data_IF_386813228165
#
_entry.id   IF_386813228165
#
_cell.length_a   1.000
_cell.length_b   1.000
_cell.length_c   1.000
_cell.angle_alpha   90.00
_cell.angle_beta   90.00
_cell.angle_gamma   90.00
#
_symmetry.space_group_name_H-M   'P 1'
#
loop_
_entity.id
_entity.type
_entity.pdbx_description
1 polymer ?
#
# COMPACT_ATOMS: atom_id res chain seq x y z
N UNK A 1 30.35 -14.39 -53.67
CA UNK A 1 30.66 -14.26 -53.06
C UNK A 1 29.60 -13.84 -52.19
N UNK A 2 29.37 -14.82 -51.03
CA UNK A 2 27.64 -14.65 -50.23
C UNK A 2 28.46 -13.65 -48.48
N UNK A 3 27.97 -12.90 -48.39
CA UNK A 3 28.33 -12.45 -47.25
C UNK A 3 27.25 -12.70 -46.28
N UNK A 4 27.11 -13.15 -45.37
CA UNK A 4 26.12 -13.80 -44.33
C UNK A 4 25.69 -12.22 -43.40
N UNK A 5 24.42 -12.13 -43.55
CA UNK A 5 23.40 -11.73 -42.74
C UNK A 5 23.76 -11.50 -40.89
N UNK A 6 23.73 -10.64 -40.28
CA UNK A 6 24.01 -10.61 -39.10
C UNK A 6 22.72 -10.77 -38.09
N UNK A 7 22.62 -12.03 -37.74
CA UNK A 7 21.55 -12.69 -37.13
C UNK A 7 21.10 -11.37 -36.23
N UNK A 8 20.13 -10.76 -35.94
CA UNK A 8 19.62 -9.69 -35.11
C UNK A 8 19.54 -10.60 -33.84
N UNK A 9 20.13 -11.06 -32.37
CA UNK A 9 19.37 -11.48 -31.56
C UNK A 9 18.42 -10.46 -31.22
N UNK A 10 17.07 -12.00 -30.60
CA UNK A 10 16.42 -11.90 -30.04
C UNK A 10 16.56 -10.64 -28.48
N UNK A 11 15.28 -10.25 -28.39
CA UNK A 11 15.08 -9.12 -27.01
C UNK A 11 15.79 -10.05 -25.65
N UNK A 12 16.67 -10.45 -25.11
CA UNK A 12 16.94 -11.29 -24.30
C UNK A 12 16.21 -10.39 -23.05
N UNK A 13 14.97 -11.19 -22.37
CA UNK A 13 14.28 -10.34 -21.50
C UNK A 13 15.15 -11.56 -20.21
N UNK A 14 16.71 -10.44 -19.74
CA UNK A 14 17.76 -11.16 -19.07
C UNK A 14 17.09 -10.40 -17.82
N UNK A 15 16.36 -10.86 -16.61
CA UNK A 15 16.32 -10.91 -15.45
C UNK A 15 17.97 -10.26 -14.58
N UNK A 16 18.47 -9.30 -14.68
CA UNK A 16 19.61 -9.51 -14.00
C UNK A 16 19.58 -9.45 -12.18
N UNK A 17 20.60 -10.38 -11.47
CA UNK A 17 19.90 -10.61 -10.27
C UNK A 17 20.46 -9.11 -9.38
N UNK A 18 19.49 -8.62 -9.03
CA UNK A 18 19.57 -7.26 -7.45
C UNK A 18 20.83 -7.49 -7.09
N UNK A 19 21.92 -6.66 -6.77
CA UNK A 19 22.97 -6.35 -5.58
C UNK A 19 22.58 -6.43 -4.26
N UNK A 20 23.55 -6.81 -3.44
CA UNK A 20 22.55 -5.95 -2.12
C UNK A 20 22.72 -5.14 -1.54
N UNK A 21 23.40 -3.76 -2.50
CA UNK A 21 23.01 -2.37 -2.34
C UNK A 21 21.71 -2.14 -3.08
N UNK A 22 21.03 -3.09 -4.01
CA UNK A 22 19.79 -2.35 -4.33
C UNK A 22 18.73 -3.42 -3.68
N UNK A 23 18.89 -4.49 -3.01
CA UNK A 23 17.93 -5.23 -2.37
C UNK A 23 16.65 -4.36 -1.80
N UNK A 24 17.88 -3.19 -0.73
CA UNK A 24 16.61 -2.21 0.06
C UNK A 24 15.77 -1.32 -0.68
N UNK A 25 16.08 -1.24 -1.36
CA UNK A 25 15.29 -0.32 -2.62
C UNK A 25 14.14 -0.60 -3.39
N UNK A 26 14.39 -1.88 -3.82
CA UNK A 26 13.75 -3.00 -4.32
C UNK A 26 11.93 -3.48 -3.54
N UNK A 27 12.95 -3.61 -1.89
CA UNK A 27 12.33 -3.85 -0.86
C UNK A 27 11.26 -2.90 -0.40
N UNK A 28 11.70 -2.00 -0.34
CA UNK A 28 10.69 -0.63 0.07
C UNK A 28 9.95 0.16 -0.73
N UNK A 29 10.36 0.00 -2.13
CA UNK A 29 9.24 0.06 -2.94
C UNK A 29 8.43 -0.76 -2.91
N UNK A 30 8.40 -2.20 -2.82
CA UNK A 30 7.45 -3.29 -2.97
C UNK A 30 6.97 -3.19 -1.95
N UNK A 31 7.27 -2.82 -0.64
CA UNK A 31 6.37 -2.54 0.32
C UNK A 31 5.49 -0.97 0.02
N UNK A 32 6.05 0.10 -0.45
CA UNK A 32 4.85 1.11 -0.80
C UNK A 32 3.60 0.63 -1.84
N UNK A 33 4.34 -0.09 -2.92
CA UNK A 33 3.20 -0.83 -3.57
C UNK A 33 2.21 -1.84 -3.43
N UNK A 34 2.88 -2.41 -2.13
CA UNK A 34 1.57 -3.32 -1.99
C UNK A 34 0.45 -2.41 -0.76
N UNK A 35 1.29 -1.43 0.48
CA UNK A 35 0.58 -0.51 1.00
C UNK A 35 -0.78 0.31 0.12
N UNK A 36 -0.17 0.27 -1.17
CA UNK A 36 -0.98 1.83 -1.81
C UNK A 36 -1.90 0.97 -2.90
N UNK A 37 -2.05 -0.36 -2.47
CA UNK A 37 -3.24 -1.19 -3.72
C UNK A 37 -4.05 -1.53 -2.69
N UNK A 38 -5.22 -0.54 -3.10
CA UNK A 38 -6.50 -0.29 -2.63
C UNK A 38 -7.23 -1.92 -1.98
N UNK A 39 -7.43 -2.72 -3.21
CA UNK A 39 -7.34 -4.23 -2.72
C UNK A 39 -6.83 -4.53 -1.21
N UNK A 40 -6.05 -5.06 -1.20
CA UNK A 40 -5.29 -5.28 -0.20
C UNK A 40 -4.98 -4.55 0.86
N UNK A 41 -5.25 -3.04 0.98
CA UNK A 41 -5.62 -1.83 2.17
C UNK A 41 -6.98 -2.53 2.44
N UNK A 42 -7.47 -2.67 1.51
CA UNK A 42 -9.29 -2.53 2.32
C UNK A 42 -9.24 -4.26 2.76
N UNK A 43 -8.69 -5.27 2.31
CA UNK A 43 -8.71 -6.52 3.29
C UNK A 43 -7.95 -6.52 4.55
N UNK A 44 -6.72 -5.65 4.34
CA UNK A 44 -6.27 -5.46 6.06
C UNK A 44 -7.29 -4.43 7.17
N UNK A 45 -7.79 -3.54 6.06
CA UNK A 45 -8.38 -2.88 7.44
C UNK A 45 -9.89 -3.93 7.43
N UNK A 46 -10.35 -4.62 7.08
CA UNK A 46 -11.84 -5.23 7.45
C UNK A 46 -11.30 -7.09 7.81
N UNK A 47 -9.86 -6.92 8.12
CA UNK A 47 -9.21 -8.05 8.78
C UNK A 47 -9.73 -9.03 7.82
N UNK A 48 -9.68 -9.33 6.66
CA UNK A 48 -10.24 -10.55 5.69
C UNK A 48 -9.02 -11.70 5.92
N UNK A 49 -7.63 -11.18 6.03
CA UNK A 49 -6.88 -12.28 6.89
C UNK A 49 -6.81 -12.64 7.68
N UNK A 50 -7.71 -12.41 8.86
CA UNK A 50 -7.47 -12.11 10.32
C UNK A 50 -6.97 -10.73 11.00
N UNK A 51 -6.61 -11.70 12.34
CA UNK A 51 -6.29 -10.17 13.19
C UNK A 51 -4.23 -9.67 12.78
N UNK A 52 -3.62 -10.47 12.20
CA UNK A 52 -2.14 -10.80 11.58
C UNK A 52 -2.18 -10.38 10.23
N UNK A 53 -3.30 -9.64 9.45
CA UNK A 53 -3.53 -9.51 8.12
C UNK A 53 -2.53 -8.32 7.47
N UNK A 54 -2.01 -7.32 8.76
CA UNK A 54 -0.87 -6.29 8.62
C UNK A 54 0.36 -7.22 8.35
N UNK A 55 1.08 -8.24 9.35
CA UNK A 55 1.84 -9.16 8.86
C UNK A 55 1.83 -9.81 8.25
N UNK A 56 1.14 -10.37 7.88
CA UNK A 56 0.65 -11.18 6.40
C UNK A 56 1.18 -10.18 4.68
N UNK A 57 0.51 -9.36 5.42
CA UNK A 57 1.15 -8.00 3.90
C UNK A 57 2.54 -7.83 4.32
N UNK A 58 3.23 -7.84 4.76
CA UNK A 58 4.75 -7.73 5.39
C UNK A 58 5.20 -9.11 4.67
N UNK A 59 4.93 -10.28 5.13
CA UNK A 59 5.44 -11.18 4.79
C UNK A 59 4.98 -11.81 3.27
N UNK A 60 4.19 -10.53 2.56
CA UNK A 60 4.16 -11.11 1.03
C UNK A 60 5.01 -10.45 0.03
N UNK A 61 5.96 -9.20 0.92
CA UNK A 61 6.77 -8.86 0.38
C UNK A 61 8.03 -9.45 0.12
N UNK A 62 8.34 -10.70 1.09
CA UNK A 62 9.40 -11.21 1.54
C UNK A 62 8.81 -12.55 0.39
N UNK A 63 7.79 -12.75 0.52
CA UNK A 63 7.61 -14.14 -0.30
C UNK A 63 7.83 -13.57 -1.84
N UNK A 64 7.09 -12.69 -2.95
CA UNK A 64 7.23 -12.10 -4.02
C UNK A 64 9.05 -11.83 -3.97
N UNK A 65 9.98 -11.58 -3.21
CA UNK A 65 11.43 -11.35 -3.14
C UNK A 65 12.20 -12.94 -3.80
N UNK A 66 11.43 -14.12 -2.69
CA UNK A 66 11.75 -15.39 -2.81
C UNK A 66 11.42 -15.86 -4.53
N UNK A 67 10.14 -15.53 -4.71
CA UNK A 67 9.53 -15.75 -6.65
C UNK A 67 11.01 -15.60 -7.22
N UNK A 68 10.79 -14.26 -7.08
CA UNK A 68 12.10 -13.36 -7.90
C UNK A 68 13.32 -14.53 -7.85
N UNK A 69 14.17 -15.01 -6.64
CA UNK A 69 15.08 -15.71 -6.56
C UNK A 69 15.30 -17.03 -7.33
N UNK A 70 13.63 -17.65 -6.70
CA UNK A 70 13.58 -19.14 -7.42
C UNK A 70 13.38 -19.30 -8.72
N UNK A 71 12.51 -18.21 -9.51
CA UNK A 71 12.20 -17.73 -11.09
C UNK A 71 12.39 -16.67 -11.66
N UNK A 72 13.89 -16.61 -11.67
CA UNK A 72 14.45 -15.56 -12.28
C UNK A 72 13.66 -14.81 -13.69
N UNK A 73 12.68 -15.76 -14.13
CA UNK A 73 11.68 -15.82 -15.50
C UNK A 73 10.83 -14.90 -15.45
N UNK A 74 10.57 -15.04 -14.07
CA UNK A 74 8.92 -14.37 -13.97
C UNK A 74 8.32 -13.17 -14.54
N UNK A 75 7.27 -13.21 -15.19
CA UNK A 75 6.82 -12.04 -15.75
C UNK A 75 5.86 -11.72 -15.42
N UNK A 76 4.77 -10.86 -15.52
CA UNK A 76 3.65 -9.79 -15.13
C UNK A 76 2.60 -10.77 -14.67
N UNK A 77 2.11 -11.95 -15.47
CA UNK A 77 1.03 -12.79 -15.72
C UNK A 77 1.51 -14.09 -13.96
N UNK A 78 2.69 -14.16 -14.64
CA UNK A 78 3.14 -15.00 -13.35
C UNK A 78 3.05 -14.18 -11.46
N UNK A 79 3.54 -13.38 -12.36
CA UNK A 79 3.54 -12.39 -10.62
C UNK A 79 2.26 -12.17 -10.34
N UNK A 80 1.01 -12.22 -11.18
CA UNK A 80 -0.13 -11.63 -10.75
C UNK A 80 -1.06 -13.08 -10.12
N UNK A 81 -0.41 -14.21 -11.02
CA UNK A 81 -1.40 -15.63 -10.59
C UNK A 81 -0.89 -15.89 -9.36
N UNK A 82 0.24 -15.57 -8.86
CA UNK A 82 0.99 -15.67 -7.66
C UNK A 82 0.22 -14.62 -6.47
N UNK A 83 0.10 -13.39 -7.25
CA UNK A 83 -0.38 -12.10 -6.29
C UNK A 83 -1.90 -12.80 -5.96
N UNK A 84 -3.05 -13.12 -6.67
CA UNK A 84 -4.49 -13.53 -6.95
C UNK A 84 -4.20 -14.80 -5.76
N UNK A 85 -3.44 -15.80 -6.03
CA UNK A 85 -3.74 -17.10 -4.95
C UNK A 85 -3.50 -16.64 -3.46
N UNK A 86 -2.40 -15.78 -3.44
CA UNK A 86 -2.09 -15.29 -2.32
C UNK A 86 -3.59 -14.33 -1.58
N UNK A 87 -3.94 -13.87 -2.38
CA UNK A 87 -4.84 -12.86 -1.95
C UNK A 87 -6.70 -13.81 -1.29
N UNK A 88 -6.19 -14.94 -2.28
CA UNK A 88 -7.41 -15.96 -2.01
C UNK A 88 -7.52 -16.49 -1.00
N UNK A 89 -5.83 -17.42 -0.55
CA UNK A 89 -5.36 -17.94 0.58
C UNK A 89 -5.71 -17.64 1.53
N UNK A 90 -5.08 -16.49 1.70
CA UNK A 90 -4.81 -15.93 2.68
C UNK A 90 -5.23 -14.80 3.55
N UNK A 91 -5.96 -13.83 2.42
CA UNK A 91 -7.00 -12.88 2.55
C UNK A 91 -8.52 -13.09 2.57
N UNK A 92 -8.83 -13.98 1.93
CA UNK A 92 -9.99 -14.96 1.71
C UNK A 92 -10.89 -13.88 0.35
N UNK A 93 -9.59 -13.13 -0.26
CA UNK A 93 -10.48 -11.77 -1.31
C UNK A 93 -9.93 -12.42 -2.92
N UNK A 94 -11.39 -12.33 -3.84
CA UNK A 94 -11.09 -12.81 -4.96
C UNK A 94 -11.44 -11.73 -5.42
N UNK A 95 -10.31 -10.80 -6.48
CA UNK A 95 -10.24 -9.46 -6.96
C UNK A 95 -11.00 -10.05 -8.75
N UNK A 96 -12.02 -9.31 -9.11
CA UNK A 96 -12.26 -9.60 -10.84
C UNK A 96 -11.89 -8.29 -11.58
N UNK A 97 -10.90 -7.52 -11.30
CA UNK A 97 -10.26 -6.62 -11.78
C UNK A 97 -9.10 -6.91 -12.16
N UNK A 98 -8.32 -6.08 -13.05
CA UNK A 98 -7.15 -6.03 -13.51
C UNK A 98 -5.74 -5.67 -12.94
N UNK A 99 -6.28 -4.80 -11.18
CA UNK A 99 -5.39 -4.12 -10.34
C UNK A 99 -4.56 -5.34 -9.81
N UNK A 100 -4.45 -6.66 -9.71
CA UNK A 100 -3.33 -7.17 -9.46
C UNK A 100 -2.24 -7.71 -10.34
N UNK A 101 -2.51 -7.63 -11.71
CA UNK A 101 -1.23 -7.36 -12.89
C UNK A 101 -1.23 -6.06 -13.01
N UNK A 102 -1.85 -4.62 -12.81
CA UNK A 102 -0.93 -3.48 -12.66
C UNK A 102 0.00 -3.62 -11.51
N UNK A 103 -0.16 -4.22 -10.55
CA UNK A 103 0.56 -3.96 -9.67
C UNK A 103 1.60 -4.94 -10.23
N UNK A 104 1.64 -5.84 -10.58
CA UNK A 104 3.03 -6.78 -11.08
C UNK A 104 3.57 -6.51 -11.83
N UNK A 105 2.97 -5.40 -12.91
CA UNK A 105 3.53 -4.52 -14.09
C UNK A 105 4.75 -3.54 -12.82
N UNK A 106 4.06 -2.93 -12.36
CA UNK A 106 5.04 -1.46 -11.89
C UNK A 106 6.01 -2.39 -11.21
N UNK A 107 5.70 -3.76 -10.29
CA UNK A 107 7.10 -4.34 -9.09
C UNK A 107 8.06 -4.40 -10.52
N UNK A 108 7.88 -5.17 -11.38
CA UNK A 108 8.72 -5.71 -12.58
C UNK A 108 9.40 -4.36 -12.80
N UNK A 109 8.43 -3.32 -13.18
CA UNK A 109 9.14 -1.89 -13.66
C UNK A 109 10.52 -1.52 -12.51
N UNK A 110 9.99 -1.40 -11.31
CA UNK A 110 11.21 -1.14 -10.40
C UNK A 110 11.85 -2.12 -10.02
N UNK A 111 11.47 -3.39 -10.15
CA UNK A 111 13.30 -4.37 -10.98
C UNK A 111 13.99 -4.18 -11.45
N UNK A 112 13.47 -3.68 -12.66
CA UNK A 112 14.41 -3.23 -13.61
C UNK A 112 15.01 -2.02 -13.75
N UNK A 113 14.34 -0.95 -12.85
CA UNK A 113 15.21 0.21 -12.84
C UNK A 113 15.96 0.39 -12.21
N UNK A 114 15.81 -0.64 -10.85
CA UNK A 114 16.83 -0.51 -9.92
C UNK A 114 17.88 -1.86 -10.75
N UNK A 115 17.83 -2.50 -11.02
CA UNK A 115 19.13 -3.28 -11.66
C UNK A 115 19.86 -2.47 -13.05
N UNK A 116 19.24 -1.26 -13.51
CA UNK A 116 19.93 -0.76 -14.41
C UNK A 116 20.68 0.40 -13.58
N UNK A 117 20.58 0.38 -12.38
CA UNK A 117 21.03 1.46 -11.23
C UNK A 117 20.10 2.46 -11.24
N UNK A 118 19.00 2.67 -11.88
CA UNK A 118 17.68 4.10 -11.89
C UNK A 118 16.95 3.71 -10.59
N UNK A 119 17.37 5.09 -9.90
CA UNK A 119 17.17 4.92 -8.49
C UNK A 119 15.88 5.41 -8.67
N UNK A 120 15.50 6.31 -9.77
CA UNK A 120 14.28 7.21 -9.14
C UNK A 120 13.24 7.27 -9.67
N UNK A 121 12.87 5.44 -9.46
CA UNK A 121 11.58 5.28 -9.17
C UNK A 121 11.13 4.94 -8.13
N UNK A 122 12.01 4.45 -7.10
CA UNK A 122 11.90 4.14 -6.02
C UNK A 122 11.87 5.23 -4.96
N UNK A 123 12.75 6.45 -5.30
CA UNK A 123 12.67 7.63 -4.73
C UNK A 123 11.28 8.35 -4.76
N UNK A 124 10.87 8.34 -5.91
CA UNK A 124 9.77 8.76 -6.17
C UNK A 124 8.46 7.92 -5.10
N UNK A 125 8.46 6.97 -5.63
CA UNK A 125 7.45 5.76 -4.67
C UNK A 125 7.72 6.49 -2.47
N UNK A 126 8.78 6.64 -2.56
CA UNK A 126 9.79 6.79 -1.15
C UNK A 126 8.82 8.01 -0.84
N UNK A 127 9.15 8.73 -2.11
CA UNK A 127 8.37 10.51 -1.55
C UNK A 127 7.25 10.92 -1.51
N UNK A 128 6.25 9.68 -2.15
CA UNK A 128 5.37 9.96 -2.60
C UNK A 128 4.42 8.72 -0.83
N UNK A 129 5.48 8.25 -0.67
CA UNK A 129 5.20 7.49 0.53
C UNK A 129 4.91 8.39 2.09
N UNK A 130 5.91 9.45 1.75
CA UNK A 130 6.74 10.38 3.04
C UNK A 130 4.86 11.49 2.75
N UNK A 131 4.62 11.43 1.91
CA UNK A 131 3.70 13.08 1.88
C UNK A 131 2.00 12.04 1.99
N UNK A 132 1.79 10.63 1.78
CA UNK A 132 0.59 10.21 1.69
C UNK A 132 0.79 9.17 2.60
N UNK A 133 1.45 8.63 2.68
CA UNK A 133 1.76 7.12 3.34
C UNK A 133 1.32 7.04 4.94
N UNK A 134 1.57 8.39 5.51
CA UNK A 134 1.80 8.80 7.09
C UNK A 134 -0.02 8.70 7.34
N UNK A 135 -0.83 8.71 6.48
CA UNK A 135 -2.36 9.00 6.75
C UNK A 135 -2.93 7.82 5.96
N UNK A 136 -3.80 6.99 6.25
CA UNK A 136 -4.61 5.64 5.70
C UNK A 136 -5.37 6.36 4.30
N UNK A 137 -4.69 5.45 2.90
CA UNK A 137 -5.41 5.58 2.32
C UNK A 137 -6.54 5.95 2.37
N UNK A 138 -7.68 7.00 1.92
CA UNK A 138 -9.08 7.73 2.30
C UNK A 138 -9.38 6.70 1.33
N UNK A 139 -9.69 5.13 1.19
CA UNK A 139 -10.21 4.76 -0.02
C UNK A 139 -12.02 5.28 -0.09
N UNK A 140 -12.33 6.54 -0.69
CA UNK A 140 -13.69 6.65 -0.90
C UNK A 140 -14.14 5.76 -1.37
N UNK A 141 -14.76 4.10 -0.89
CA UNK A 141 -15.93 3.51 -1.55
C UNK A 141 -17.07 4.69 -1.55
N UNK A 142 -17.08 4.68 -3.26
CA UNK A 142 -18.41 5.33 -3.65
C UNK A 142 -19.47 4.22 -4.08
N UNK A 143 -19.73 4.18 -2.46
CA UNK A 143 -21.36 3.53 -2.82
C UNK A 143 -22.14 4.29 -4.00
N UNK A 144 -22.18 3.65 -4.91
CA UNK A 144 -23.26 4.62 -5.90
C UNK A 144 -24.19 5.05 -5.49
N UNK A 145 -24.71 6.12 -5.14
CA UNK A 145 -25.83 6.73 -4.44
C UNK A 145 -25.29 8.07 -4.37
N UNK A 146 -25.21 9.55 -4.40
CA UNK A 146 -25.63 10.66 -3.93
C UNK A 146 -24.13 11.62 -4.02
N UNK A 147 -24.36 12.36 -5.16
CA UNK A 147 -23.59 13.65 -5.07
C UNK A 147 -23.90 14.66 -3.93
N UNK A 148 -23.23 15.05 -2.88
CA UNK A 148 -22.77 16.51 -3.07
C UNK A 148 -21.22 16.80 -2.69
N UNK A 149 -20.96 18.09 -3.26
CA UNK A 149 -19.39 18.06 -3.43
C UNK A 149 -19.43 19.45 -2.36
N UNK A 150 -18.59 19.30 -1.21
CA UNK A 150 -18.34 20.96 -0.05
C UNK A 150 -16.61 20.32 0.07
N UNK A 151 -15.86 21.28 -0.78
CA UNK A 151 -14.45 21.09 0.02
C UNK A 151 -14.91 22.31 0.98
N UNK A 152 -13.87 21.74 1.67
CA UNK A 152 -13.79 22.87 2.98
C UNK A 152 -12.09 22.56 3.72
N UNK A 153 -11.37 23.42 3.14
CA UNK A 153 -9.81 23.98 3.16
C UNK A 153 -9.86 24.14 4.73
N UNK A 154 -8.73 23.81 5.51
CA UNK A 154 -8.14 24.74 7.09
C UNK A 154 -6.90 24.55 6.92
N UNK A 155 -6.14 25.14 7.08
CA UNK A 155 -4.48 25.23 7.72
C UNK A 155 -4.55 24.77 9.30
N UNK A 156 -2.95 24.27 9.78
CA UNK A 156 -2.15 24.26 11.00
C UNK A 156 -1.51 23.61 10.92
N UNK A 157 -0.37 23.82 10.58
CA UNK A 157 1.40 23.20 10.65
C UNK A 157 1.28 23.70 12.12
N UNK A 158 1.97 23.15 12.91
CA UNK A 158 2.32 23.14 13.89
C UNK A 158 3.56 22.12 14.93
N UNK A 159 5.06 22.50 14.35
CA UNK A 159 5.84 21.63 14.90
C UNK A 159 6.67 21.99 16.07
N UNK A 160 6.94 21.37 16.65
CA UNK A 160 7.59 20.62 17.79
C UNK A 160 7.21 21.79 19.17
N UNK A 161 7.09 21.33 20.53
CA UNK A 161 8.56 20.79 21.03
C UNK A 161 8.54 19.99 22.34
N UNK A 162 9.19 19.27 22.79
CA UNK A 162 9.57 19.09 24.27
C UNK A 162 8.59 19.19 25.67
N UNK A 163 8.24 18.18 26.37
CA UNK A 163 7.23 17.29 27.16
C UNK A 163 8.06 17.85 28.50
N UNK A 164 7.19 18.27 29.67
CA UNK A 164 7.34 17.32 30.98
C UNK A 164 6.24 17.26 32.03
N UNK A 165 6.12 15.74 32.02
CA UNK A 165 5.37 15.09 33.46
C UNK A 165 4.42 15.64 34.18
N UNK A 166 3.36 14.69 34.20
CA UNK A 166 2.86 14.23 35.90
C UNK A 166 1.96 15.65 36.51
N UNK A 167 0.44 15.21 36.56
CA UNK A 167 -0.49 14.94 37.50
C UNK A 167 -1.77 15.02 37.10
N UNK A 168 -2.69 14.81 38.18
CA UNK A 168 -3.97 14.25 38.15
C UNK A 168 -5.07 14.21 37.11
N UNK A 169 -5.44 12.89 37.29
CA UNK A 169 -6.80 12.06 36.88
C UNK A 169 -7.63 13.62 37.06
N UNK A 170 -8.25 13.72 35.77
CA UNK A 170 -9.41 14.58 35.30
C UNK A 170 -10.71 13.69 35.72
N UNK A 171 -11.29 13.47 36.64
CA UNK A 171 -12.79 13.32 36.41
C UNK A 171 -14.22 13.27 35.33
N UNK A 172 -13.92 11.58 35.30
CA UNK A 172 -15.00 11.35 34.62
C UNK A 172 -16.29 11.88 34.51
N UNK A 173 -16.84 13.30 33.67
CA UNK A 173 -18.18 13.67 33.81
C UNK A 173 -18.69 12.77 33.46
N UNK A 174 -20.01 12.33 34.71
CA UNK A 174 -20.77 11.30 34.07
C UNK A 174 -21.89 12.34 33.61
N UNK A 175 -22.52 11.49 32.52
CA UNK A 175 -23.12 12.57 31.64
C UNK A 175 -24.86 12.20 32.48
N UNK A 176 -25.12 13.58 33.31
CA UNK A 176 -26.65 13.23 34.15
C UNK A 176 -27.42 12.98 33.24
N UNK A 177 -27.55 11.61 33.48
CA UNK A 177 -29.45 11.13 32.73
C UNK A 177 -30.44 11.00 33.88
N UNK A 178 -31.78 11.16 32.62
CA UNK A 178 -32.92 11.40 34.02
C UNK A 178 -33.15 10.05 34.31
N UNK A 179 -34.55 10.09 34.83
CA UNK A 179 -34.34 8.95 35.54
C UNK A 179 -35.43 7.95 34.35
N UNK A 180 -35.65 8.37 33.21
CA UNK A 180 -36.40 7.33 31.59
C UNK A 180 -35.37 7.70 30.70
N UNK A 181 -33.81 7.84 31.01
CA UNK A 181 -32.94 7.63 30.22
C UNK A 181 -32.48 8.53 28.67
N UNK A 182 -32.91 9.62 29.01
CA UNK A 182 -33.02 10.95 27.54
C UNK A 182 -32.54 12.21 28.02
N UNK A 183 -31.22 12.58 26.96
CA UNK A 183 -30.07 13.44 27.34
C UNK A 183 -31.23 15.08 27.09
N UNK A 184 -31.45 15.92 28.02
CA UNK A 184 -32.18 17.34 27.98
C UNK A 184 -31.29 17.88 26.70
N UNK A 185 -31.54 18.11 25.97
CA UNK A 185 -31.72 19.63 24.95
C UNK A 185 -31.69 21.01 25.27
N UNK A 186 -30.66 21.42 25.60
CA UNK A 186 -30.70 23.12 26.54
C UNK A 186 -31.04 23.82 25.09
N UNK A 187 -32.48 24.73 25.29
CA UNK A 187 -32.53 25.33 24.12
C UNK A 187 -31.44 26.86 24.43
N UNK A 188 -30.97 27.27 22.85
CA UNK A 188 -30.04 28.61 22.74
C UNK A 188 -30.89 29.59 23.08
N UNK A 189 -31.31 30.63 23.68
CA UNK A 189 -31.90 31.82 23.70
C UNK A 189 -31.04 32.48 22.87
N UNK A 190 -32.17 33.66 22.44
CA UNK A 190 -31.87 34.72 21.30
C UNK A 190 -30.87 35.55 21.87
#
# INVERSE_FOLDING_TARGET
MSQPNPTAAPPQNTTTPLTPAQTPYFENGMTILLNTWPALSMAVENEFGGPDSADKRDWLCGAVADLFTSDPATDAEDLEDFLLQILSDEFETALEDDSAYNVSQRILLLRRQIAADDFSGANALSEFWEKNGRGKPKVKVVRQGGSDDEDEEEEGDVEMDEAPQLVAVRERVEKVVDEDGFELVQKRKR
#
